data_IF_303012546632
#
_entry.id   IF_303012546632
#
_cell.length_a   1.000
_cell.length_b   1.000
_cell.length_c   1.000
_cell.angle_alpha   90.00
_cell.angle_beta   90.00
_cell.angle_gamma   90.00
#
_symmetry.space_group_name_H-M   'P 1'
#
loop_
_entity.id
_entity.type
_entity.pdbx_description
1 polymer ?
#
# COMPACT_ATOMS: atom_id res chain seq x y z
N UNK A 1 -7.85 -22.83 -12.09
CA UNK A 1 -8.00 -21.82 -13.29
C UNK A 1 -7.39 -20.94 -12.62
N UNK A 2 -5.97 -20.24 -13.36
CA UNK A 2 -5.30 -19.36 -12.52
C UNK A 2 -5.65 -18.18 -13.14
N UNK A 3 -5.59 -17.07 -11.85
CA UNK A 3 -5.97 -15.66 -12.30
C UNK A 3 -5.11 -14.99 -13.21
N UNK A 4 -5.57 -14.25 -14.35
CA UNK A 4 -4.71 -13.28 -15.19
C UNK A 4 -4.23 -11.86 -13.97
N UNK A 5 -2.74 -11.96 -14.93
CA UNK A 5 -1.73 -10.71 -14.20
C UNK A 5 -2.82 -9.46 -13.82
N UNK A 6 -4.08 -9.28 -15.13
CA UNK A 6 -3.94 -7.85 -14.72
C UNK A 6 -5.23 -7.72 -13.72
N UNK A 7 -6.16 -8.93 -13.76
CA UNK A 7 -7.28 -9.03 -12.92
C UNK A 7 -6.46 -9.48 -11.10
N UNK A 8 -5.06 -9.81 -10.91
CA UNK A 8 -4.50 -9.94 -9.38
C UNK A 8 -3.68 -8.62 -9.42
N UNK A 9 -3.68 -7.75 -10.82
CA UNK A 9 -2.86 -6.26 -10.20
C UNK A 9 -4.14 -5.26 -9.96
N UNK A 10 -5.49 -5.59 -10.54
CA UNK A 10 -6.36 -4.91 -9.97
C UNK A 10 -7.15 -4.99 -8.42
N UNK A 11 -6.95 -6.49 -8.06
CA UNK A 11 -6.90 -6.90 -6.54
C UNK A 11 -6.01 -6.06 -5.78
N UNK A 12 -4.71 -6.41 -5.91
CA UNK A 12 -3.53 -5.66 -5.44
C UNK A 12 -3.73 -3.97 -5.01
N UNK A 13 -4.24 -3.53 -5.89
CA UNK A 13 -4.45 -1.71 -6.30
C UNK A 13 -5.48 -1.51 -5.08
N UNK A 14 -6.92 -2.60 -5.46
CA UNK A 14 -7.28 -1.92 -4.71
C UNK A 14 -7.04 -2.10 -2.83
N UNK A 15 -6.88 -3.33 -2.52
CA UNK A 15 -6.19 -3.83 -0.98
C UNK A 15 -5.35 -2.80 -1.28
N UNK A 16 -4.09 -2.18 -1.87
CA UNK A 16 -2.97 -0.97 -1.77
C UNK A 16 -4.09 0.50 -1.32
N UNK A 17 -4.75 0.70 -1.90
CA UNK A 17 -6.07 1.88 -1.47
C UNK A 17 -6.23 1.75 -0.30
N UNK A 18 -7.13 0.48 -0.19
CA UNK A 18 -7.34 0.58 1.19
C UNK A 18 -6.12 0.49 2.54
N UNK A 19 -5.59 -0.37 2.36
CA UNK A 19 -4.45 0.01 3.43
C UNK A 19 -3.92 1.32 3.55
N UNK A 20 -3.39 1.56 2.24
CA UNK A 20 -2.92 3.30 2.11
C UNK A 20 -3.78 4.08 3.00
N UNK A 21 -5.21 4.43 2.60
CA UNK A 21 -6.25 5.33 3.48
C UNK A 21 -6.42 4.63 5.36
N UNK A 22 -6.03 3.54 5.44
CA UNK A 22 -6.18 3.18 7.26
C UNK A 22 -4.52 3.78 7.76
N UNK A 23 -3.38 3.67 7.31
CA UNK A 23 -2.76 4.00 7.31
C UNK A 23 -2.28 5.39 7.74
N UNK A 24 -2.60 6.39 6.29
CA UNK A 24 -2.58 7.47 5.88
C UNK A 24 -3.62 8.45 7.16
N UNK A 25 -4.89 7.64 7.15
CA UNK A 25 -5.64 8.45 8.00
C UNK A 25 -5.79 7.90 9.71
N UNK A 26 -5.24 7.12 10.34
CA UNK A 26 -4.91 6.87 11.41
C UNK A 26 -3.38 7.91 12.37
N UNK A 27 -2.56 7.97 11.00
CA UNK A 27 -1.65 8.67 11.10
C UNK A 27 -2.03 9.95 11.33
N UNK A 28 -2.80 10.54 10.54
CA UNK A 28 -3.10 11.84 10.13
C UNK A 28 -3.86 12.54 11.21
N UNK A 29 -4.92 11.85 12.19
CA UNK A 29 -5.78 11.67 13.22
C UNK A 29 -5.22 12.03 14.45
N UNK A 30 -4.18 10.69 14.43
CA UNK A 30 -3.11 10.87 15.64
C UNK A 30 -2.53 12.39 15.70
N UNK A 31 -1.81 12.64 14.14
CA UNK A 31 -0.82 14.31 14.56
C UNK A 31 -2.24 15.28 14.58
N UNK A 32 -2.92 15.29 14.45
CA UNK A 32 -3.85 16.13 14.62
C UNK A 32 -4.51 16.09 16.20
N UNK A 33 -5.15 15.11 16.68
CA UNK A 33 -5.80 14.91 17.63
C UNK A 33 -5.00 14.52 18.96
N UNK A 34 -3.79 14.66 18.77
CA UNK A 34 -2.97 12.93 19.94
C UNK A 34 -3.84 11.73 20.44
N UNK A 35 -3.53 11.70 21.43
CA UNK A 35 -4.38 10.58 22.31
C UNK A 35 -5.43 10.59 22.37
N UNK A 36 -6.37 11.34 21.90
CA UNK A 36 -7.62 11.79 22.80
C UNK A 36 -9.15 11.07 21.60
N UNK A 37 -8.36 10.39 20.56
CA UNK A 37 -9.08 9.44 19.36
C UNK A 37 -8.61 8.42 19.37
N UNK A 38 -7.48 8.61 19.16
CA UNK A 38 -6.77 6.99 19.01
C UNK A 38 -5.41 6.74 20.49
N UNK A 39 -5.54 5.79 21.02
CA UNK A 39 -4.57 6.00 22.13
C UNK A 39 -3.10 5.29 21.73
N UNK A 40 -2.00 5.44 22.02
CA UNK A 40 -1.16 5.41 22.04
C UNK A 40 -0.62 4.03 21.38
N UNK A 41 -1.31 3.27 22.50
CA UNK A 41 -1.02 1.55 22.87
C UNK A 41 -1.97 0.86 21.09
N UNK A 42 -3.20 1.30 20.99
CA UNK A 42 -3.84 0.91 20.28
C UNK A 42 -2.93 1.45 18.25
N UNK A 43 -2.13 2.82 17.82
CA UNK A 43 -1.40 3.25 17.39
C UNK A 43 -0.07 2.53 17.02
N UNK A 44 0.65 2.17 18.30
CA UNK A 44 1.79 1.45 17.90
C UNK A 44 1.62 0.04 17.78
N UNK A 45 0.38 -0.50 17.98
CA UNK A 45 0.34 -1.54 17.71
C UNK A 45 -0.52 -2.04 15.62
N UNK A 46 -1.82 -1.14 15.79
CA UNK A 46 -1.94 -1.13 14.51
C UNK A 46 -1.59 -0.52 13.27
N UNK A 47 -0.83 0.84 13.48
CA UNK A 47 0.21 1.05 12.41
C UNK A 47 1.35 0.54 11.87
N UNK A 48 2.21 0.06 12.56
CA UNK A 48 3.22 -0.93 12.21
C UNK A 48 2.49 -1.71 11.38
N UNK A 49 1.91 -2.37 11.67
CA UNK A 49 1.42 -3.68 11.25
C UNK A 49 0.75 -3.59 9.87
N UNK A 50 -0.21 -2.17 9.78
CA UNK A 50 -0.76 -1.68 8.77
C UNK A 50 0.20 -1.16 7.52
N UNK A 51 1.14 -0.69 8.02
CA UNK A 51 2.37 -0.33 7.24
C UNK A 51 3.06 -1.49 6.67
N UNK A 52 3.17 -2.14 7.22
CA UNK A 52 4.06 -3.54 6.76
C UNK A 52 3.03 -4.11 5.60
N UNK A 53 1.75 -4.36 5.77
CA UNK A 53 0.92 -5.08 5.19
C UNK A 53 1.22 -3.94 3.97
N UNK A 54 0.96 -2.85 3.92
CA UNK A 54 1.00 -1.79 2.63
C UNK A 54 2.60 -1.88 1.67
N UNK A 55 3.47 -1.98 2.60
CA UNK A 55 4.90 -2.30 2.19
C UNK A 55 4.81 -3.67 1.03
N UNK A 56 3.99 -4.31 1.59
CA UNK A 56 4.40 -6.04 1.28
C UNK A 56 3.33 -6.01 -0.12
N UNK A 57 2.33 -5.47 -0.35
CA UNK A 57 1.33 -4.76 -0.88
C UNK A 57 2.00 -3.77 -2.59
N UNK A 58 3.20 -3.15 -2.19
CA UNK A 58 4.05 -2.21 -3.08
C UNK A 58 4.69 -2.74 -3.52
N UNK A 59 5.36 -4.33 -2.86
CA UNK A 59 6.45 -5.07 -3.74
C UNK A 59 5.43 -5.35 -4.83
N UNK A 60 4.48 -6.63 -4.09
CA UNK A 60 3.50 -7.06 -5.11
C UNK A 60 2.91 -6.22 -6.63
N UNK A 61 2.57 -5.18 -5.97
CA UNK A 61 2.37 -4.23 -7.22
C UNK A 61 3.01 -3.83 -8.23
N UNK A 62 4.69 -3.44 -7.52
CA UNK A 62 5.92 -2.94 -8.55
C UNK A 62 5.98 -4.36 -9.05
N UNK A 63 6.18 -5.32 -8.56
CA UNK A 63 6.12 -6.96 -9.40
C UNK A 63 5.09 -7.23 -10.19
N UNK A 64 4.45 -7.10 -10.23
CA UNK A 64 3.27 -7.70 -10.88
C UNK A 64 3.12 -6.46 -12.19
N UNK A 65 3.40 -5.33 -12.09
CA UNK A 65 3.37 -3.82 -12.76
C UNK A 65 4.71 -3.92 -13.95
N UNK A 66 5.77 -4.59 -13.69
CA UNK A 66 7.13 -4.45 -13.52
C UNK A 66 7.66 -4.51 -15.31
N UNK A 67 6.66 -5.18 -16.17
CA UNK A 67 6.42 -5.28 -16.91
C UNK A 67 6.38 -3.78 -18.01
N UNK A 68 5.79 -3.12 -17.87
CA UNK A 68 5.01 -2.10 -17.89
C UNK A 68 6.22 -0.68 -17.63
N UNK A 69 6.31 -1.05 -16.59
CA UNK A 69 7.32 0.42 -15.87
C UNK A 69 9.03 0.04 -16.69
N UNK A 70 9.48 -1.09 -16.83
CA UNK A 70 10.47 -1.20 -17.44
C UNK A 70 10.16 -0.30 -19.20
N UNK A 71 8.75 -0.91 -19.90
CA UNK A 71 8.29 -0.47 -21.31
C UNK A 71 8.58 1.56 -21.06
N UNK A 72 8.20 1.66 -19.77
CA UNK A 72 8.10 3.67 -20.03
C UNK A 72 9.46 4.03 -18.79
N UNK A 73 9.89 3.93 -18.35
CA UNK A 73 11.45 4.07 -17.32
C UNK A 73 12.37 3.45 -18.04
N UNK A 74 12.65 2.50 -18.23
CA UNK A 74 13.90 1.25 -18.75
C UNK A 74 14.67 1.41 -20.01
N UNK A 75 13.39 1.52 -20.55
CA UNK A 75 14.09 2.00 -21.94
C UNK A 75 14.68 2.63 -22.49
N UNK A 76 16.02 2.51 -22.65
CA UNK A 76 16.99 3.26 -23.45
C UNK A 76 16.50 3.95 -24.89
N UNK A 77 16.22 4.76 -24.85
CA UNK A 77 16.36 6.16 -26.24
C UNK A 77 17.04 5.36 -27.26
N UNK A 78 16.55 4.76 -28.61
CA UNK A 78 17.90 4.59 -29.73
C UNK A 78 18.43 6.28 -30.13
#
# INVERSE_FOLDING_TARGET
MFMSRVKMLRIVNLLLALVFIGVAFGGLVRMFTGDSLIPYATFNQIHPISGLIFVILVIAHIYLNFNWIKANYLKKKK
#
